data_IF_224248415239
#
_entry.id   IF_224248415239
#
_cell.length_a   1.000
_cell.length_b   1.000
_cell.length_c   1.000
_cell.angle_alpha   90.00
_cell.angle_beta   90.00
_cell.angle_gamma   90.00
#
_symmetry.space_group_name_H-M   'P 1'
#
loop_
_entity.id
_entity.type
_entity.pdbx_description
1 polymer ?
#
# COMPACT_ATOMS: atom_id res chain seq x y z
N UNK A 1 28.96 -1.13 4.53
CA UNK A 1 28.17 -2.06 5.21
C UNK A 1 28.52 -3.49 5.58
N UNK A 2 28.46 -4.00 6.83
CA UNK A 2 28.35 -5.17 6.94
C UNK A 2 27.47 -6.00 6.08
N UNK A 3 27.36 -7.48 5.53
CA UNK A 3 25.95 -7.86 4.48
C UNK A 3 25.00 -7.97 5.60
N UNK A 4 24.91 -8.69 7.13
CA UNK A 4 24.35 -8.30 8.16
C UNK A 4 23.76 -7.32 8.18
N UNK A 5 24.45 -6.07 8.28
CA UNK A 5 23.64 -4.92 8.35
C UNK A 5 22.67 -4.13 7.48
N UNK A 6 23.08 -4.70 5.93
CA UNK A 6 22.28 -4.25 4.90
C UNK A 6 20.71 -5.31 4.79
N UNK A 7 20.94 -7.04 5.06
CA UNK A 7 19.76 -7.77 5.14
C UNK A 7 18.97 -7.40 5.85
N UNK A 8 19.59 -6.76 7.71
CA UNK A 8 18.86 -6.30 8.59
C UNK A 8 17.61 -5.05 8.09
N UNK A 9 18.64 -3.95 7.14
CA UNK A 9 17.97 -2.93 6.64
C UNK A 9 16.93 -3.22 5.54
N UNK A 10 17.12 -3.99 4.82
CA UNK A 10 16.05 -4.46 3.40
C UNK A 10 14.84 -5.34 4.48
N UNK A 11 15.60 -6.15 5.45
CA UNK A 11 14.03 -6.51 6.10
C UNK A 11 13.10 -5.30 7.09
N UNK A 12 13.70 -4.16 7.52
CA UNK A 12 13.23 -3.30 8.50
C UNK A 12 12.38 -2.42 7.50
N UNK A 13 13.11 -2.05 5.95
CA UNK A 13 12.18 -1.23 4.95
C UNK A 13 10.98 -2.12 4.80
N UNK A 14 11.26 -3.24 4.37
CA UNK A 14 10.46 -4.33 3.93
C UNK A 14 9.19 -4.29 5.19
N UNK A 15 9.29 -4.49 6.27
CA UNK A 15 8.14 -4.03 7.43
C UNK A 15 7.67 -2.81 7.40
N UNK A 16 8.34 -1.72 6.96
CA UNK A 16 7.59 -0.86 7.14
C UNK A 16 6.97 -0.24 6.12
N UNK A 17 7.01 -1.02 4.69
CA UNK A 17 6.49 -0.62 3.14
C UNK A 17 5.23 -1.31 3.55
N UNK A 18 4.99 -2.71 4.08
CA UNK A 18 3.93 -3.55 4.52
C UNK A 18 2.75 -2.89 5.41
N UNK A 19 3.34 -2.07 6.52
CA UNK A 19 2.67 -1.38 7.55
C UNK A 19 1.95 -0.38 6.79
N UNK A 20 3.02 0.47 5.97
CA UNK A 20 2.18 1.86 4.98
C UNK A 20 1.33 0.96 3.77
N UNK A 21 1.57 0.25 3.30
CA UNK A 21 0.56 -0.97 2.41
C UNK A 21 -0.69 -1.20 2.79
N UNK A 22 -0.74 -1.49 4.48
CA UNK A 22 -1.91 -1.96 5.08
C UNK A 22 -2.49 -0.82 5.76
N UNK A 23 -2.10 0.17 6.01
CA UNK A 23 -2.71 1.39 6.71
C UNK A 23 -3.24 2.47 4.93
N UNK A 24 -2.30 1.80 4.03
CA UNK A 24 -3.27 2.58 2.61
C UNK A 24 -4.28 2.19 2.30
N UNK A 25 -4.25 0.96 2.41
CA UNK A 25 -5.45 -0.02 2.06
C UNK A 25 -6.80 -0.15 2.94
N UNK A 26 -6.79 -0.03 4.33
CA UNK A 26 -7.47 0.35 5.97
C UNK A 26 -8.08 1.25 5.69
N UNK A 27 -7.25 2.33 5.80
CA UNK A 27 -7.56 4.04 6.03
C UNK A 27 -8.45 4.76 4.73
N UNK A 28 -9.69 4.78 5.62
CA UNK A 28 -10.29 5.31 4.45
C UNK A 28 -9.72 7.24 4.57
N UNK A 29 -10.20 7.53 3.04
CA UNK A 29 -9.82 9.05 2.49
C UNK A 29 -10.79 10.20 2.50
N UNK A 30 -10.58 11.04 2.62
CA UNK A 30 -11.50 12.15 2.37
C UNK A 30 -11.19 12.98 0.64
N UNK A 31 -12.30 13.75 0.46
CA UNK A 31 -11.99 14.25 -0.73
C UNK A 31 -13.11 15.80 -0.95
N UNK A 32 -12.76 16.41 -1.46
CA UNK A 32 -13.80 17.94 -1.42
C UNK A 32 -14.66 17.46 -2.59
N UNK A 33 -15.65 18.08 -2.00
CA UNK A 33 -17.00 18.30 -3.00
C UNK A 33 -17.53 19.60 -3.32
N UNK A 34 -18.05 19.59 -4.45
CA UNK A 34 -18.20 20.98 -5.23
C UNK A 34 -20.09 21.15 -4.97
N UNK A 35 -20.49 20.02 -5.06
CA UNK A 35 -22.20 20.02 -5.41
C UNK A 35 -22.82 20.46 -3.77
N UNK A 36 -23.87 20.44 -3.41
CA UNK A 36 -24.60 21.07 -2.38
C UNK A 36 -25.63 20.18 -2.58
N UNK A 37 -25.54 20.03 -1.12
CA UNK A 37 -26.63 18.77 -0.28
C UNK A 37 -28.29 19.55 0.11
N UNK A 38 -28.66 18.53 0.35
CA UNK A 38 -30.33 19.04 0.06
C UNK A 38 -30.98 20.16 1.21
N UNK A 39 -29.86 20.61 2.38
CA UNK A 39 -29.95 21.38 3.20
C UNK A 39 -28.82 22.71 3.32
N UNK A 40 -27.79 22.67 2.11
CA UNK A 40 -26.76 23.30 2.18
C UNK A 40 -26.85 24.09 0.82
N UNK A 41 -26.80 26.00 1.14
CA UNK A 41 -27.09 27.12 0.13
C UNK A 41 -25.37 26.73 -0.67
N UNK A 42 -25.02 25.62 -0.63
CA UNK A 42 -23.31 25.69 -1.32
C UNK A 42 -22.76 24.94 -1.24
N UNK A 43 -21.67 24.60 -1.95
CA UNK A 43 -20.84 23.04 -1.44
C UNK A 43 -20.51 22.58 0.02
N UNK A 44 -20.63 21.59 -0.12
CA UNK A 44 -20.03 21.15 1.26
C UNK A 44 -19.02 21.23 1.54
N UNK A 45 -17.75 21.11 0.38
CA UNK A 45 -16.57 21.10 0.82
C UNK A 45 -15.86 19.19 1.23
N UNK A 46 -14.68 19.31 1.68
CA UNK A 46 -14.18 18.20 2.33
C UNK A 46 -15.40 17.01 3.42
N UNK A 47 -15.40 15.98 2.31
CA UNK A 47 -16.50 14.77 2.86
C UNK A 47 -15.68 13.51 3.27
N UNK A 48 -15.76 12.45 4.04
CA UNK A 48 -15.10 11.38 4.27
C UNK A 48 -15.51 10.38 3.61
N UNK A 49 -14.71 9.52 3.10
CA UNK A 49 -15.21 7.85 2.11
C UNK A 49 -15.52 7.29 3.40
N UNK A 50 -16.75 6.60 3.03
CA UNK A 50 -17.27 5.42 3.53
C UNK A 50 -16.95 4.12 3.09
N UNK A 51 -16.52 4.01 2.21
CA UNK A 51 -16.07 2.81 1.22
C UNK A 51 -14.40 2.91 1.42
N UNK A 52 -14.17 1.60 1.80
CA UNK A 52 -12.26 1.33 2.17
C UNK A 52 -11.89 1.61 0.46
N UNK A 53 -10.58 1.57 0.35
CA UNK A 53 -9.35 1.78 -0.63
C UNK A 53 -9.71 0.39 -1.17
N UNK A 54 -9.68 -1.00 -0.41
CA UNK A 54 -9.66 -2.36 -1.21
C UNK A 54 -11.07 -2.95 -1.44
N UNK A 55 -11.64 -2.24 -0.84
CA UNK A 55 -13.55 -2.09 -1.33
C UNK A 55 -13.67 -1.81 -2.71
N UNK A 56 -13.18 -0.70 -2.48
CA UNK A 56 -13.61 0.59 -4.09
C UNK A 56 -12.81 0.10 -5.08
N UNK A 57 -11.34 -0.71 -4.63
CA UNK A 57 -10.70 -1.30 -6.27
C UNK A 57 -10.80 -2.67 -6.29
N UNK A 58 -11.57 -3.34 -5.42
CA UNK A 58 -11.52 -5.11 -5.57
C UNK A 58 -13.04 -5.30 -5.80
N UNK A 59 -13.88 -4.48 -5.86
CA UNK A 59 -15.67 -4.71 -5.54
C UNK A 59 -16.06 -3.61 -6.81
N UNK A 60 -15.32 -2.90 -7.54
CA UNK A 60 -15.74 -1.45 -7.81
C UNK A 60 -17.00 -0.78 -7.62
N UNK A 61 -16.77 -0.75 -5.58
CA UNK A 61 -17.84 0.01 -5.17
C UNK A 61 -17.46 1.35 -4.75
N UNK A 62 -18.78 1.96 -6.07
CA UNK A 62 -19.12 3.72 -5.88
C UNK A 62 -19.96 3.94 -5.23
N UNK A 63 -20.43 3.71 -4.13
CA UNK A 63 -21.45 3.64 -3.15
C UNK A 63 -21.34 5.22 -2.60
N UNK A 64 -22.18 6.37 -3.09
CA UNK A 64 -22.02 6.91 -2.43
C UNK A 64 -22.64 7.20 -0.86
N UNK A 65 -22.85 8.69 0.06
CA UNK A 65 -23.10 8.57 0.79
C UNK A 65 -24.41 7.98 1.02
N UNK A 66 -25.04 6.94 2.20
CA UNK A 66 -26.33 6.87 2.74
C UNK A 66 -27.12 7.76 3.41
N UNK A 67 -28.13 8.24 3.57
CA UNK A 67 -29.16 8.95 3.94
C UNK A 67 -29.81 10.07 2.86
N UNK A 68 -30.18 10.99 3.60
CA UNK A 68 -31.33 11.69 2.67
C UNK A 68 -30.14 12.90 2.29
N UNK A 69 -29.92 12.84 0.80
CA UNK A 69 -28.66 13.80 -0.22
C UNK A 69 -29.63 14.02 -1.01
N UNK A 70 -28.82 14.97 -1.64
CA UNK A 70 -29.52 15.14 -3.06
C UNK A 70 -28.58 14.07 -4.34
N UNK A 71 -29.33 13.88 -5.40
CA UNK A 71 -28.29 12.83 -6.32
C UNK A 71 -27.67 13.78 -6.59
N UNK A 72 -27.21 14.55 -7.13
CA UNK A 72 -26.03 15.24 -7.46
C UNK A 72 -24.90 15.08 -6.70
N UNK A 73 -25.16 15.22 -5.42
CA UNK A 73 -24.09 15.36 -4.14
C UNK A 73 -23.96 13.58 -3.93
N UNK A 74 -24.91 12.86 -3.97
CA UNK A 74 -24.40 11.64 -3.88
C UNK A 74 -23.31 10.84 -4.99
N UNK A 75 -24.20 11.03 -6.37
CA UNK A 75 -23.46 10.76 -7.76
C UNK A 75 -21.45 11.21 -7.51
N UNK A 76 -21.82 12.61 -7.21
CA UNK A 76 -20.49 13.36 -7.00
C UNK A 76 -19.28 12.76 -6.06
N UNK A 77 -20.01 12.76 -4.75
CA UNK A 77 -19.05 11.88 -3.81
C UNK A 77 -18.82 10.32 -4.08
N UNK A 78 -19.50 9.60 -4.15
CA UNK A 78 -19.22 8.38 -4.90
C UNK A 78 -18.62 8.17 -6.13
N UNK A 79 -18.77 9.09 -6.93
CA UNK A 79 -17.30 8.83 -7.81
C UNK A 79 -16.04 9.78 -7.73
N UNK A 80 -15.83 10.82 -7.08
CA UNK A 80 -14.35 11.42 -6.06
C UNK A 80 -14.27 10.13 -5.27
N UNK A 81 -14.63 9.57 -4.11
CA UNK A 81 -14.41 8.43 -3.34
C UNK A 81 -14.09 7.06 -3.75
N UNK A 82 -14.68 7.19 -4.83
CA UNK A 82 -13.77 5.80 -5.66
C UNK A 82 -12.82 5.64 -6.23
N UNK A 83 -12.65 7.38 -6.86
CA UNK A 83 -11.80 7.46 -7.91
C UNK A 83 -10.21 7.55 -6.55
N UNK A 84 -10.34 8.28 -5.73
CA UNK A 84 -9.62 8.56 -4.37
C UNK A 84 -8.98 7.08 -3.56
N UNK A 85 -10.31 6.37 -3.21
CA UNK A 85 -9.71 5.12 -2.71
C UNK A 85 -9.35 4.35 -3.61
N UNK A 86 -9.48 4.11 -5.09
CA UNK A 86 -8.63 3.33 -6.18
C UNK A 86 -7.43 3.88 -6.25
N UNK A 87 -7.07 5.02 -5.78
CA UNK A 87 -5.34 5.57 -6.13
C UNK A 87 -5.00 4.91 -4.93
N UNK A 88 -5.44 4.95 -3.56
CA UNK A 88 -4.52 4.82 -2.31
C UNK A 88 -4.67 2.89 -2.46
N UNK A 89 -5.49 2.27 -2.85
CA UNK A 89 -5.22 0.84 -3.00
C UNK A 89 -3.98 0.73 -4.05
N UNK A 90 -4.04 1.47 -5.02
CA UNK A 90 -2.73 1.01 -5.92
C UNK A 90 -1.27 1.23 -5.27
N UNK A 91 -1.35 2.19 -4.59
CA UNK A 91 -0.02 3.06 -3.89
C UNK A 91 0.09 1.81 -2.84
N UNK A 92 -1.01 1.28 -2.09
CA UNK A 92 -1.13 0.45 -1.41
C UNK A 92 -0.33 -1.04 -1.56
N UNK A 93 -0.74 -1.65 -2.88
CA UNK A 93 -0.65 -2.60 -3.82
C UNK A 93 1.37 -2.47 -3.61
N UNK A 94 1.64 -1.05 -4.56
CA UNK A 94 2.87 -0.61 -4.83
C UNK A 94 3.90 -1.05 -3.83
N UNK A 95 3.48 -0.59 -2.80
CA UNK A 95 4.21 -0.74 -1.45
C UNK A 95 4.56 -1.98 -1.08
N UNK A 96 3.18 -2.68 -1.34
CA UNK A 96 3.42 -4.01 -0.73
C UNK A 96 4.64 -5.17 -1.80
N UNK A 97 4.37 -4.90 -3.10
CA UNK A 97 5.28 -5.25 -4.44
C UNK A 97 6.51 -4.73 -3.96
N UNK A 98 7.06 -3.50 -3.46
CA UNK A 98 8.55 -2.83 -3.29
C UNK A 98 8.73 -3.84 -1.99
N UNK A 99 7.68 -4.16 -0.89
CA UNK A 99 8.34 -5.06 0.58
C UNK A 99 8.59 -6.25 -0.19
N UNK A 100 8.02 -7.04 -0.70
CA UNK A 100 8.47 -8.30 -1.34
C UNK A 100 9.90 -8.61 -1.91
N UNK A 101 10.40 -7.42 -2.71
CA UNK A 101 11.49 -7.18 -3.24
C UNK A 101 12.40 -6.81 -2.51
N UNK A 102 12.12 -6.36 -1.27
CA UNK A 102 13.19 -5.76 -0.42
C UNK A 102 13.39 -7.14 0.86
N UNK A 103 12.18 -8.59 0.72
CA UNK A 103 12.65 -9.88 1.42
C UNK A 103 13.19 -10.57 0.79
N UNK A 104 13.16 -10.64 -0.64
CA UNK A 104 13.78 -11.55 -1.19
C UNK A 104 15.22 -10.75 -1.63
N UNK A 105 15.57 -9.65 -2.02
CA UNK A 105 16.89 -9.30 -1.50
C UNK A 105 17.72 -9.22 -0.16
N UNK A 106 17.31 -9.29 0.72
CA UNK A 106 17.63 -9.78 1.84
C UNK A 106 18.08 -11.23 2.45
N UNK A 107 16.78 -12.18 1.84
CA UNK A 107 16.92 -13.17 1.81
C UNK A 107 18.67 -13.63 0.64
N UNK A 108 18.44 -12.99 -0.28
CA UNK A 108 20.09 -13.45 -1.14
C UNK A 108 21.26 -12.25 -0.59
N UNK A 109 21.13 -11.27 0.03
CA UNK A 109 22.51 -11.20 1.47
C UNK A 109 22.48 -11.96 2.10
N UNK A 110 21.97 -12.38 2.68
CA UNK A 110 22.06 -13.53 3.86
C UNK A 110 22.39 -14.68 3.30
N UNK A 111 21.79 -15.59 2.64
CA UNK A 111 22.38 -16.49 1.75
C UNK A 111 23.49 -16.96 0.82
N UNK A 112 24.00 -15.53 0.44
CA UNK A 112 25.44 -15.51 -0.21
C UNK A 112 26.47 -15.35 0.92
N UNK A 113 26.04 -14.74 2.24
CA UNK A 113 27.11 -14.61 3.36
C UNK A 113 27.38 -15.94 4.34
N UNK A 114 26.61 -17.01 3.52
CA UNK A 114 26.60 -18.30 4.58
C UNK A 114 27.31 -19.44 3.91
N UNK A 115 27.26 -19.19 2.48
CA UNK A 115 28.06 -20.26 1.76
C UNK A 115 29.84 -19.94 1.97
N UNK A 116 30.03 -21.08 2.96
CA UNK A 116 31.69 -21.20 2.94
C UNK A 116 32.23 -21.34 1.67
N UNK A 117 33.01 -20.55 1.42
CA UNK A 117 34.12 -20.78 0.22
C UNK A 117 34.84 -22.49 0.45
N UNK A 118 34.30 -22.96 -0.32
CA UNK A 118 34.75 -24.47 -0.99
C UNK A 118 36.36 -24.10 -1.01
N UNK A 119 37.18 -24.20 0.20
CA UNK A 119 38.15 -23.98 0.21
C UNK A 119 38.66 -25.72 0.01
N UNK A 120 40.04 -25.51 -1.29
CA UNK A 120 40.40 -26.71 -2.07
C UNK A 120 41.40 -27.03 -1.23
N UNK A 121 41.38 -27.89 -0.21
CA UNK A 121 41.99 -28.92 1.06
C UNK A 121 42.18 -30.30 0.53
N UNK A 122 41.30 -30.81 -0.61
CA UNK A 122 41.70 -31.89 -1.76
C UNK A 122 43.23 -32.24 -2.04
N UNK A 123 43.82 -30.78 -2.33
CA UNK A 123 44.87 -31.08 -3.22
C UNK A 123 46.43 -31.41 -2.54
N UNK A 124 46.22 -31.20 -1.46
CA UNK A 124 47.74 -32.12 -0.14
C UNK A 124 47.60 -33.34 0.20
N UNK A 125 46.42 -34.35 0.02
CA UNK A 125 46.58 -35.72 0.83
C UNK A 125 47.43 -36.71 -0.14
N UNK A 126 48.12 -36.23 -1.03
CA UNK A 126 48.77 -36.93 -2.12
C UNK A 126 50.17 -36.52 -2.46
N UNK A 127 50.84 -35.75 -1.33
CA UNK A 127 52.42 -35.54 -1.28
C UNK A 127 52.82 -36.12 -0.48
#
# INVERSE_FOLDING_TARGET
MSPRRVSLACLLGAVLLLLVGLFLAFDNTSVDVSASDVNGGGPVGEVGCTIAPWDAALNDNDEGPGGEHSRAFVDEVGAECYSASTARFRAAVGSGVLALVLLAASGVVAGRSTRPARTGDDARADA
#
